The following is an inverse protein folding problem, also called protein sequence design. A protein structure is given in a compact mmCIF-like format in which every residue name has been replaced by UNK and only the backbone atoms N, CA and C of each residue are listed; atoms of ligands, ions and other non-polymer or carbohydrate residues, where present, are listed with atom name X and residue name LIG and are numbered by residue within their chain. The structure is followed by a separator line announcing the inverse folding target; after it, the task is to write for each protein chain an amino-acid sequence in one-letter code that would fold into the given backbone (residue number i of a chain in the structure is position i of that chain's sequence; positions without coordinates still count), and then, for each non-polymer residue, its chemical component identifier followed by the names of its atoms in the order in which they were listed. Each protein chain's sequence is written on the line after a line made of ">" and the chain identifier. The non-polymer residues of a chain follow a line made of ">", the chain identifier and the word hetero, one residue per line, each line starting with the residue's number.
data_IF_297408129086
#
_entry.id   IF_297408129086
#
_cell.length_a   1.000
_cell.length_b   1.000
_cell.length_c   1.000
_cell.angle_alpha   90.00
_cell.angle_beta   90.00
_cell.angle_gamma   90.00
#
_symmetry.space_group_name_H-M   'P 1'
#
loop_
_entity.id
_entity.type
_entity.pdbx_description
1 polymer ?
#
# COMPACT_ATOMS: atom_id res chain seq x y z
N UNK A 1 -20.59 -5.80 6.09
CA UNK A 1 -19.66 -5.30 5.07
C UNK A 1 -18.88 -3.25 5.59
N UNK A 2 -18.17 -3.03 5.95
CA UNK A 2 -17.94 -1.64 6.38
C UNK A 2 -17.26 -1.26 5.02
N UNK A 3 -17.65 -0.65 4.31
CA UNK A 3 -17.51 0.61 3.30
C UNK A 3 -17.23 1.71 3.47
N UNK A 4 -15.77 2.43 3.52
CA UNK A 4 -15.70 4.14 3.91
C UNK A 4 -15.82 4.85 2.65
N UNK A 5 -17.07 5.28 2.55
CA UNK A 5 -17.47 6.07 1.61
C UNK A 5 -17.42 7.44 2.02
N UNK A 6 -16.38 8.50 1.41
CA UNK A 6 -16.94 9.41 0.97
C UNK A 6 -17.05 10.40 0.48
N UNK A 7 -17.54 11.47 0.38
CA UNK A 7 -18.55 12.27 -0.58
C UNK A 7 -18.46 12.29 -1.79
N UNK A 8 -16.98 12.14 -2.47
CA UNK A 8 -16.32 12.06 -3.47
C UNK A 8 -16.77 10.65 -4.49
N UNK A 9 -17.06 9.80 -3.29
CA UNK A 9 -17.11 8.14 -3.62
C UNK A 9 -18.99 8.30 -4.21
N UNK A 10 -19.74 9.08 -3.14
CA UNK A 10 -21.59 8.91 -3.93
C UNK A 10 -21.11 9.90 -4.70
N UNK A 11 -20.76 11.07 -5.23
CA UNK A 11 -20.90 11.94 -6.49
C UNK A 11 -20.44 11.02 -7.46
N UNK A 12 -19.53 10.42 -7.51
CA UNK A 12 -18.81 9.51 -9.06
C UNK A 12 -19.64 8.36 -9.27
N UNK A 13 -20.66 7.42 -8.03
CA UNK A 13 -21.47 6.48 -8.27
C UNK A 13 -22.67 7.14 -8.72
N UNK A 14 -23.25 8.56 -8.11
CA UNK A 14 -24.95 9.02 -8.76
C UNK A 14 -24.13 9.44 -9.96
N UNK A 15 -23.21 10.47 -10.28
CA UNK A 15 -22.93 10.90 -11.58
C UNK A 15 -22.97 9.91 -12.64
N UNK A 16 -22.53 8.96 -12.43
CA UNK A 16 -22.16 7.52 -13.23
C UNK A 16 -23.29 7.02 -13.51
N UNK A 17 -24.26 6.87 -12.66
CA UNK A 17 -25.67 6.28 -12.90
C UNK A 17 -26.42 7.42 -14.18
N UNK A 18 -26.42 8.77 -13.33
CA UNK A 18 -27.38 9.85 -14.17
C UNK A 18 -26.60 9.82 -15.63
N UNK A 19 -25.74 9.77 -15.96
CA UNK A 19 -24.85 9.88 -17.13
C UNK A 19 -25.54 9.07 -18.20
N UNK A 20 -25.25 7.54 -17.20
CA UNK A 20 -25.72 6.60 -18.17
C UNK A 20 -27.08 6.29 -18.49
N UNK A 21 -28.08 6.73 -17.51
CA UNK A 21 -29.40 7.14 -17.83
C UNK A 21 -29.72 8.09 -18.82
N UNK A 22 -28.99 9.87 -18.70
CA UNK A 22 -29.40 10.33 -19.78
C UNK A 22 -28.55 9.53 -21.11
N UNK A 23 -27.50 9.55 -21.34
CA UNK A 23 -27.24 8.77 -22.54
C UNK A 23 -28.05 7.68 -23.21
N UNK A 24 -28.73 7.12 -22.35
CA UNK A 24 -29.65 5.85 -22.55
C UNK A 24 -30.50 6.45 -23.21
N UNK A 25 -31.28 7.46 -22.87
CA UNK A 25 -32.75 8.20 -22.97
C UNK A 25 -32.38 8.89 -24.68
N UNK A 26 -31.50 10.11 -24.46
CA UNK A 26 -30.96 11.12 -25.20
C UNK A 26 -29.97 10.73 -26.29
N UNK A 27 -29.64 9.90 -26.10
CA UNK A 27 -28.53 9.43 -27.57
C UNK A 27 -29.32 9.28 -28.67
N UNK A 28 -30.28 8.04 -28.41
CA UNK A 28 -31.11 7.81 -29.66
C UNK A 28 -32.15 8.47 -30.40
N UNK A 29 -32.08 9.70 -29.45
CA UNK A 29 -32.83 11.21 -29.88
C UNK A 29 -32.17 12.29 -30.43
N UNK A 30 -30.62 11.89 -30.72
CA UNK A 30 -29.36 13.06 -30.59
C UNK A 30 -28.79 12.32 -32.28
N UNK A 31 -28.65 11.02 -31.66
CA UNK A 31 -27.71 10.75 -33.30
C UNK A 31 -27.96 9.17 -33.60
N UNK A 32 -28.22 8.73 -35.06
CA UNK A 32 -27.86 7.77 -34.66
C UNK A 32 -26.91 6.50 -34.14
N UNK A 33 -27.67 5.66 -33.53
CA UNK A 33 -27.22 5.00 -33.03
C UNK A 33 -27.80 3.52 -32.48
N UNK A 34 -26.77 2.19 -32.30
CA UNK A 34 -27.63 0.80 -32.63
C UNK A 34 -28.03 0.79 -31.57
N UNK A 35 -29.85 0.13 -31.42
CA UNK A 35 -30.40 0.18 -29.93
C UNK A 35 -29.31 -0.81 -29.15
N UNK A 36 -28.32 -1.75 -29.62
CA UNK A 36 -27.09 -2.95 -28.82
C UNK A 36 -26.42 -2.12 -28.59
N UNK A 37 -25.58 -1.11 -29.02
CA UNK A 37 -25.39 0.16 -28.17
C UNK A 37 -25.31 0.46 -27.71
N UNK A 38 -26.65 1.37 -27.13
CA UNK A 38 -26.72 2.11 -25.82
C UNK A 38 -27.28 1.47 -24.54
N UNK A 39 -27.24 -0.07 -24.65
CA UNK A 39 -26.57 -0.86 -23.39
C UNK A 39 -25.67 -1.39 -22.96
N UNK A 40 -24.25 -0.45 -23.69
CA UNK A 40 -23.44 -0.50 -23.13
C UNK A 40 -22.97 0.64 -21.67
N UNK A 41 -24.03 1.89 -21.93
CA UNK A 41 -23.92 3.12 -21.11
C UNK A 41 -24.17 2.35 -19.44
N UNK A 42 -25.31 1.63 -19.30
CA UNK A 42 -25.87 1.17 -17.94
C UNK A 42 -24.65 -0.39 -17.27
N UNK A 43 -24.06 -0.64 -18.39
CA UNK A 43 -22.98 -1.51 -18.02
C UNK A 43 -22.19 -0.65 -17.73
N UNK A 44 -21.38 0.38 -18.39
CA UNK A 44 -20.51 1.18 -17.83
C UNK A 44 -20.70 1.82 -16.78
N UNK A 45 -21.38 2.31 -16.21
CA UNK A 45 -21.97 2.67 -15.47
C UNK A 45 -21.73 2.24 -14.05
N UNK A 46 -22.31 0.49 -13.58
CA UNK A 46 -22.14 -0.69 -12.96
C UNK A 46 -20.55 -0.96 -12.79
N UNK A 47 -19.71 -0.62 -13.77
CA UNK A 47 -18.29 -1.12 -13.47
C UNK A 47 -18.10 0.68 -12.95
N UNK A 48 -18.16 1.63 -13.53
CA UNK A 48 -17.74 2.40 -12.51
C UNK A 48 -17.98 2.41 -10.89
N UNK A 49 -19.58 1.58 -10.75
CA UNK A 49 -19.96 1.81 -9.22
C UNK A 49 -19.04 0.85 -8.71
N UNK A 50 -18.79 -0.50 -9.22
CA UNK A 50 -18.14 -1.26 -8.66
C UNK A 50 -16.77 -1.37 -8.40
N UNK A 51 -15.91 -0.23 -9.59
CA UNK A 51 -14.47 0.14 -9.19
C UNK A 51 -14.40 1.21 -8.09
N UNK A 52 -15.38 1.63 -7.69
CA UNK A 52 -15.74 2.90 -7.06
C UNK A 52 -15.52 2.00 -5.59
N UNK A 53 -16.46 1.19 -5.38
CA UNK A 53 -16.54 0.04 -4.38
C UNK A 53 -15.33 -0.53 -3.94
N UNK A 54 -14.79 -1.17 -5.05
CA UNK A 54 -13.65 -1.45 -4.59
C UNK A 54 -12.35 -0.83 -4.05
N UNK A 55 -12.41 0.46 -4.57
CA UNK A 55 -11.60 1.51 -4.10
C UNK A 55 -11.59 1.70 -2.28
N UNK A 56 -13.18 1.41 -2.11
CA UNK A 56 -13.58 2.10 -0.40
C UNK A 56 -13.40 1.06 0.12
N UNK A 57 -13.45 -0.66 -0.36
CA UNK A 57 -13.75 -1.50 0.22
C UNK A 57 -12.52 -2.24 1.08
N UNK A 58 -11.83 -2.12 2.24
CA UNK A 58 -10.85 -3.30 3.07
C UNK A 58 -10.70 -4.68 2.50
N UNK A 59 -11.69 -5.20 2.54
CA UNK A 59 -11.54 -6.48 2.88
C UNK A 59 -12.05 -7.48 1.25
N UNK A 60 -12.80 -6.87 0.34
CA UNK A 60 -13.24 -7.11 -0.99
C UNK A 60 -13.15 -6.53 -1.92
N UNK A 61 -11.86 -5.66 -1.59
CA UNK A 61 -10.96 -5.14 -2.74
C UNK A 61 -10.80 -5.56 -4.43
N UNK A 62 -10.57 -7.05 -4.84
CA UNK A 62 -9.99 -7.67 -5.28
C UNK A 62 -11.64 -7.98 -5.90
N UNK A 63 -12.08 -8.55 -5.47
CA UNK A 63 -13.71 -9.51 -6.43
C UNK A 63 -14.09 -8.26 -6.98
N UNK A 64 -14.51 -7.07 -5.93
CA UNK A 64 -15.10 -6.05 -6.24
C UNK A 64 -14.34 -5.13 -8.36
N UNK A 65 -13.05 -5.44 -8.01
CA UNK A 65 -12.26 -4.64 -9.14
C UNK A 65 -12.37 -5.79 -10.68
N UNK A 66 -12.38 -6.99 -10.09
CA UNK A 66 -12.64 -7.91 -11.28
C UNK A 66 -13.70 -8.09 -11.34
N UNK A 67 -15.02 -7.61 -10.77
CA UNK A 67 -16.16 -8.05 -11.08
C UNK A 67 -16.74 -6.51 -12.14
N UNK A 68 -16.28 -5.36 -11.90
CA UNK A 68 -16.21 -4.26 -12.44
C UNK A 68 -15.22 -4.26 -13.79
N UNK A 69 -14.09 -4.80 -13.80
CA UNK A 69 -13.21 -5.49 -15.34
C UNK A 69 -13.76 -6.03 -15.93
N UNK A 70 -14.91 -7.04 -15.65
CA UNK A 70 -15.45 -7.82 -16.47
C UNK A 70 -16.51 -6.89 -16.86
N UNK A 71 -17.40 -6.20 -16.05
CA UNK A 71 -18.55 -5.69 -16.61
C UNK A 71 -17.98 -4.85 -17.50
N UNK A 72 -16.46 -4.04 -17.54
CA UNK A 72 -16.18 -3.15 -18.83
C UNK A 72 -15.81 -3.86 -19.81
N UNK A 73 -15.61 -5.12 -20.03
CA UNK A 73 -15.08 -6.12 -20.85
C UNK A 73 -16.13 -6.57 -21.84
N UNK A 74 -17.47 -6.74 -21.21
CA UNK A 74 -19.40 -6.92 -21.17
C UNK A 74 -19.74 -5.79 -22.15
N UNK A 75 -19.39 -4.16 -21.46
CA UNK A 75 -20.06 -3.43 -22.17
C UNK A 75 -19.06 -2.92 -23.64
N UNK A 76 -17.73 -3.35 -23.50
CA UNK A 76 -17.08 -2.98 -24.23
C UNK A 76 -17.37 -4.44 -25.98
N UNK A 77 -17.75 -5.32 -25.87
CA UNK A 77 -18.54 -6.27 -26.28
C UNK A 77 -19.83 -5.91 -26.72
N UNK A 78 -20.57 -5.38 -26.01
CA UNK A 78 -21.86 -4.77 -26.23
C UNK A 78 -21.72 -3.72 -27.27
N UNK A 79 -20.76 -2.85 -27.09
CA UNK A 79 -20.57 -1.85 -28.34
C UNK A 79 -20.13 -2.23 -29.89
N UNK A 80 -19.55 -3.54 -29.38
CA UNK A 80 -18.36 -3.80 -31.00
C UNK A 80 -19.44 -4.50 -31.53
N UNK A 81 -20.57 -5.07 -31.09
CA UNK A 81 -21.65 -6.03 -31.40
C UNK A 81 -22.24 -5.95 -33.17
N UNK A 82 -22.68 -4.46 -33.43
CA UNK A 82 -22.67 -4.65 -33.75
C UNK A 82 -21.87 -4.60 -35.55
N UNK A 83 -20.79 -4.27 -34.88
CA UNK A 83 -19.86 -4.13 -36.36
C UNK A 83 -19.62 -5.30 -36.58
N UNK A 84 -19.95 -6.60 -36.17
CA UNK A 84 -20.04 -8.24 -36.96
C UNK A 84 -20.32 -7.80 -38.37
N UNK A 85 -21.70 -7.52 -38.79
CA UNK A 85 -22.15 -7.60 -39.94
C UNK A 85 -21.48 -6.99 -41.06
N UNK A 86 -20.17 -5.63 -40.46
CA UNK A 86 -20.35 -4.77 -41.65
C UNK A 86 -18.29 -5.60 -41.92
N UNK A 87 -18.20 -6.13 -40.87
CA UNK A 87 -16.76 -6.76 -40.72
C UNK A 87 -16.79 -8.08 -41.62
N UNK A 88 -17.93 -8.42 -41.76
CA UNK A 88 -18.06 -10.18 -42.16
C UNK A 88 -18.19 -9.38 -44.00
N UNK A 89 -18.80 -8.73 -44.09
CA UNK A 89 -18.88 -8.45 -45.07
C UNK A 89 -17.47 -7.77 -45.75
N UNK A 90 -17.33 -7.22 -45.39
CA UNK A 90 -15.56 -6.62 -45.56
C UNK A 90 -14.89 -8.08 -46.06
N UNK A 91 -14.78 -8.93 -44.57
CA UNK A 91 -14.20 -10.39 -44.63
C UNK A 91 -14.29 -10.90 -45.99
N UNK A 92 -15.89 -11.17 -46.77
CA UNK A 92 -16.39 -11.66 -47.77
C UNK A 92 -15.51 -11.66 -48.76
N UNK A 93 -15.75 -9.87 -49.05
CA UNK A 93 -15.19 -9.33 -49.62
C UNK A 93 -13.40 -10.07 -50.29
N UNK A 94 -13.01 -9.55 -49.08
CA UNK A 94 -11.38 -9.99 -49.14
C UNK A 94 -11.37 -11.30 -49.59
N UNK A 95 -11.96 -12.29 -48.86
CA UNK A 95 -11.83 -13.55 -49.42
C UNK A 95 -12.22 -13.67 -50.99
N UNK A 96 -13.17 -13.53 -51.19
CA UNK A 96 -13.70 -13.23 -52.61
C UNK A 96 -12.22 -12.87 -54.11
N UNK A 97 -12.24 -11.43 -53.53
CA UNK A 97 -10.87 -10.89 -54.08
C UNK A 97 -9.36 -11.72 -54.23
N UNK A 98 -9.20 -12.16 -52.91
CA UNK A 98 -8.16 -13.38 -52.63
C UNK A 98 -7.70 -14.18 -53.33
N UNK A 99 -8.91 -14.87 -53.56
CA UNK A 99 -9.57 -16.03 -54.45
C UNK A 99 -9.19 -15.68 -55.55
N UNK A 100 -9.87 -14.62 -55.89
CA UNK A 100 -9.67 -14.63 -57.64
C UNK A 100 -8.05 -13.93 -58.14
N UNK A 101 -7.22 -14.21 -57.11
CA UNK A 101 -6.02 -13.83 -56.97
C UNK A 101 -5.16 -12.32 -57.24
N UNK A 102 -6.02 -11.28 -56.13
CA UNK A 102 -5.78 -10.45 -56.57
C UNK A 102 -5.18 -10.37 -55.25
N UNK A 103 -4.03 -9.62 -54.97
CA UNK A 103 -3.36 -8.56 -53.79
C UNK A 103 -3.93 -8.40 -52.30
N UNK A 104 -3.80 -8.74 -51.70
CA UNK A 104 -4.05 -8.77 -50.42
C UNK A 104 -4.24 -7.18 -49.48
N UNK A 105 -3.55 -6.07 -50.00
CA UNK A 105 -3.86 -4.72 -49.89
C UNK A 105 -5.12 -4.32 -50.54
N UNK A 106 -5.13 -4.77 -51.68
CA UNK A 106 -6.09 -4.00 -52.62
C UNK A 106 -7.35 -4.85 -52.46
N UNK A 107 -7.31 -6.17 -51.99
CA UNK A 107 -8.54 -6.65 -51.46
C UNK A 107 -9.30 -6.56 -50.32
N UNK A 108 -8.47 -5.95 -49.24
CA UNK A 108 -8.63 -4.78 -47.84
C UNK A 108 -9.11 -3.95 -48.36
N UNK A 109 -8.59 -3.01 -49.19
CA UNK A 109 -9.41 -1.30 -49.62
C UNK A 109 -10.44 -1.70 -50.06
N UNK A 110 -10.97 -2.81 -51.02
CA UNK A 110 -12.09 -2.97 -51.76
C UNK A 110 -13.02 -3.41 -51.07
N UNK A 111 -12.56 -4.15 -49.76
CA UNK A 111 -13.71 -4.44 -48.38
C UNK A 111 -13.77 -3.04 -48.12
N UNK A 112 -13.04 -2.42 -47.65
CA UNK A 112 -13.55 -1.49 -46.61
C UNK A 112 -14.41 -0.11 -47.54
N UNK A 113 -14.09 -0.23 -49.13
CA UNK A 113 -15.13 0.70 -50.16
C UNK A 113 -16.35 -0.30 -49.94
N UNK A 114 -16.46 -1.25 -50.11
CA UNK A 114 -17.53 -2.00 -49.65
C UNK A 114 -18.45 -0.90 -48.39
N UNK A 115 -18.30 -0.26 -47.71
CA UNK A 115 -19.04 0.16 -46.14
C UNK A 115 -20.05 1.43 -47.09
N UNK A 116 -19.20 2.14 -48.57
CA UNK A 116 -20.29 3.14 -48.90
C UNK A 116 -21.31 2.63 -49.24
N UNK A 117 -22.08 1.27 -49.28
CA UNK A 117 -23.42 0.79 -49.76
C UNK A 117 -24.14 1.26 -48.50
N UNK A 118 -23.66 1.41 -46.96
CA UNK A 118 -24.65 1.71 -45.71
C UNK A 118 -24.95 2.83 -46.08
N UNK A 119 -25.80 3.38 -45.51
CA UNK A 119 -26.88 4.54 -45.37
C UNK A 119 -25.66 5.64 -44.49
N UNK A 120 -25.51 7.08 -44.68
CA UNK A 120 -25.28 8.02 -43.74
C UNK A 120 -25.49 7.72 -42.38
N UNK A 121 -26.80 7.23 -41.95
CA UNK A 121 -27.31 7.14 -40.49
C UNK A 121 -26.47 5.71 -40.19
N UNK A 122 -26.43 4.71 -40.83
CA UNK A 122 -25.53 3.67 -40.69
C UNK A 122 -24.11 3.70 -40.27
N UNK A 123 -23.61 4.64 -41.39
CA UNK A 123 -22.20 4.93 -41.17
C UNK A 123 -21.51 5.13 -39.73
N UNK A 124 -22.51 6.26 -39.10
CA UNK A 124 -22.48 7.10 -37.96
C UNK A 124 -22.78 6.71 -36.26
N UNK A 125 -23.68 5.56 -37.03
CA UNK A 125 -23.97 4.22 -35.84
C UNK A 125 -22.88 3.64 -35.62
N UNK A 126 -22.03 3.45 -36.88
CA UNK A 126 -20.99 2.10 -37.09
C UNK A 126 -20.28 2.83 -36.45
N UNK A 127 -19.39 4.32 -36.66
CA UNK A 127 -18.51 5.27 -35.86
C UNK A 127 -18.75 5.26 -34.39
N UNK A 128 -19.61 5.35 -33.71
CA UNK A 128 -20.01 5.52 -32.73
C UNK A 128 -19.65 4.05 -31.96
N UNK A 129 -20.42 3.32 -32.21
CA UNK A 129 -20.05 1.59 -31.88
C UNK A 129 -18.34 1.43 -31.81
N UNK A 130 -17.98 1.48 -32.76
CA UNK A 130 -16.61 1.61 -33.27
C UNK A 130 -15.44 2.40 -32.23
N UNK A 131 -16.23 3.49 -32.27
CA UNK A 131 -15.43 4.64 -30.91
C UNK A 131 -15.24 4.05 -29.56
N UNK A 132 -16.87 3.92 -29.31
CA UNK A 132 -16.91 3.11 -27.46
C UNK A 132 -16.11 1.88 -27.23
N UNK A 133 -16.45 0.75 -28.39
CA UNK A 133 -15.89 -0.15 -28.29
C UNK A 133 -14.13 -0.04 -28.30
N UNK A 134 -13.56 0.50 -29.29
CA UNK A 134 -12.27 0.89 -29.45
C UNK A 134 -11.81 1.54 -27.51
N UNK A 135 -12.25 2.28 -27.70
CA UNK A 135 -12.27 2.85 -26.13
C UNK A 135 -12.42 1.87 -24.74
N UNK A 136 -13.00 1.48 -24.93
CA UNK A 136 -13.14 0.31 -24.01
C UNK A 136 -12.20 -1.00 -23.90
N UNK A 137 -12.00 -1.39 -25.09
CA UNK A 137 -10.30 -2.17 -25.63
C UNK A 137 -9.48 -1.50 -24.89
N UNK A 138 -9.40 0.12 -24.82
CA UNK A 138 -7.96 0.55 -24.38
C UNK A 138 -7.99 0.70 -23.07
N UNK A 139 -8.98 1.17 -22.66
CA UNK A 139 -9.66 0.93 -21.29
C UNK A 139 -9.03 -0.62 -20.42
N UNK A 140 -9.37 -1.35 -20.43
CA UNK A 140 -9.73 -2.66 -20.53
C UNK A 140 -8.14 -3.31 -20.36
N UNK A 141 -7.61 -3.37 -21.31
CA UNK A 141 -6.20 -3.31 -21.77
C UNK A 141 -5.02 -2.95 -20.62
N UNK A 142 -5.20 -1.34 -20.93
CA UNK A 142 -4.68 -0.79 -20.08
C UNK A 142 -4.48 -0.62 -18.77
N UNK A 143 -5.95 -0.86 -18.14
CA UNK A 143 -5.62 -1.27 -16.25
C UNK A 143 -4.54 -2.19 -15.98
N UNK A 144 -5.06 -3.69 -16.46
CA UNK A 144 -4.19 -4.52 -16.13
C UNK A 144 -2.37 -4.40 -16.10
N UNK A 145 -1.98 -3.59 -17.44
CA UNK A 145 -0.80 -3.50 -17.99
C UNK A 145 -0.31 -2.24 -17.57
N UNK A 146 -1.15 -1.19 -16.40
CA UNK A 146 -0.72 -0.66 -15.96
C UNK A 146 -0.25 -1.12 -14.51
N UNK A 147 -0.94 -1.87 -13.93
CA UNK A 147 -1.25 -2.72 -12.33
C UNK A 147 0.54 -3.39 -12.85
N UNK A 148 0.49 -4.61 -13.91
CA UNK A 148 1.86 -5.05 -14.28
C UNK A 148 3.13 -4.31 -14.30
N UNK A 149 3.14 -3.14 -15.22
CA UNK A 149 3.98 -2.16 -14.96
C UNK A 149 4.92 -1.45 -14.52
N UNK A 150 3.27 -0.80 -13.58
CA UNK A 150 3.70 0.04 -12.26
C UNK A 150 2.84 -0.19 -10.98
N UNK A 151 3.30 -0.99 -10.71
CA UNK A 151 2.48 -1.67 -9.25
C UNK A 151 2.81 -0.71 -8.28
N UNK A 152 2.08 0.45 -8.21
CA UNK A 152 1.35 1.70 -7.32
C UNK A 152 1.25 0.68 -5.75
N UNK A 153 1.24 -0.50 -5.81
CA UNK A 153 1.44 -1.36 -4.55
C UNK A 153 3.03 -1.49 -4.23
N UNK A 154 3.59 -0.64 -3.58
CA UNK A 154 5.07 -0.13 -2.94
C UNK A 154 5.71 1.37 -3.55
N UNK A 155 4.78 2.42 -3.75
CA UNK A 155 6.14 3.57 -3.86
C UNK A 155 5.56 4.23 -2.97
N UNK A 156 6.16 4.73 -2.01
CA UNK A 156 6.05 5.65 -0.71
C UNK A 156 4.94 5.17 0.13
N UNK A 157 5.13 4.98 1.08
CA UNK A 157 4.02 4.59 2.20
C UNK A 157 4.95 5.88 3.13
N UNK A 158 5.86 7.11 2.57
CA UNK A 158 6.12 7.90 4.09
C UNK A 158 4.94 9.24 2.96
N UNK A 159 4.30 9.70 4.78
CA UNK A 159 3.46 10.87 4.62
C UNK A 159 4.30 11.96 4.12
N UNK A 160 3.59 12.53 2.95
CA UNK A 160 3.94 14.15 2.82
C UNK A 160 3.44 15.09 3.52
N UNK A 161 2.84 14.98 4.26
CA UNK A 161 2.58 16.28 5.22
C UNK A 161 2.37 16.08 6.57
N UNK A 162 3.03 17.29 7.03
CA UNK A 162 3.09 17.37 8.72
C UNK A 162 5.13 17.84 8.74
N UNK A 163 4.92 18.48 10.04
CA UNK A 163 6.31 18.85 10.67
C UNK A 163 6.90 17.48 9.92
N UNK A 164 6.87 16.63 10.74
CA UNK A 164 7.50 15.24 10.57
C UNK A 164 6.95 13.95 9.66
N UNK A 165 7.55 13.39 8.65
CA UNK A 165 7.32 12.40 7.49
C UNK A 165 7.50 11.01 8.32
N UNK A 166 6.56 10.36 8.87
CA UNK A 166 6.06 8.80 8.80
C UNK A 166 6.42 7.76 7.94
N UNK A 167 6.31 6.94 7.54
CA UNK A 167 7.17 6.04 6.70
C UNK A 167 7.65 4.70 7.21
N UNK A 168 7.14 3.75 6.30
CA UNK A 168 7.69 2.42 6.54
C UNK A 168 9.22 2.19 5.89
N UNK A 169 10.08 1.71 6.63
CA UNK A 169 11.71 1.83 5.81
C UNK A 169 11.63 1.14 5.05
N UNK A 170 12.56 1.38 3.92
CA UNK A 170 12.96 1.40 2.68
C UNK A 170 13.73 0.11 3.19
N UNK A 171 13.87 -1.35 2.11
CA UNK A 171 15.31 -2.10 2.05
C UNK A 171 16.45 -1.74 2.63
N UNK A 172 16.89 -0.66 1.92
CA UNK A 172 18.20 -0.13 1.82
C UNK A 172 18.23 0.39 3.49
N UNK A 173 17.06 1.23 3.90
CA UNK A 173 16.74 1.51 5.57
C UNK A 173 17.44 0.25 6.30
N UNK A 174 16.72 -0.77 6.39
CA UNK A 174 17.02 -1.78 6.63
C UNK A 174 18.60 -2.51 6.78
N UNK A 175 18.94 -2.50 5.38
CA UNK A 175 20.11 -2.89 5.02
C UNK A 175 21.21 -2.52 5.70
N UNK A 176 21.33 -0.82 5.81
CA UNK A 176 22.16 0.01 6.88
C UNK A 176 22.48 -0.09 8.40
N UNK A 177 20.83 -0.24 8.97
CA UNK A 177 21.30 -0.44 10.20
C UNK A 177 21.42 -2.06 10.49
N UNK A 178 20.85 -3.02 9.43
CA UNK A 178 21.57 -4.24 9.91
C UNK A 178 23.21 -4.10 9.79
N UNK A 179 24.27 -3.36 8.91
CA UNK A 179 25.58 -2.94 8.95
C UNK A 179 26.06 -2.35 10.56
N UNK A 180 25.57 -1.29 11.16
CA UNK A 180 26.07 -1.06 12.16
C UNK A 180 26.07 -1.79 13.10
N UNK A 181 27.38 -1.93 13.60
CA UNK A 181 27.84 -2.65 14.77
C UNK A 181 27.95 -2.39 16.09
N UNK A 182 27.45 -0.91 15.99
CA UNK A 182 27.05 0.32 17.32
C UNK A 182 25.48 0.52 17.31
N UNK A 183 25.52 1.22 18.33
CA UNK A 183 23.97 2.12 18.25
C UNK A 183 22.99 1.63 19.01
N UNK A 184 21.79 2.06 19.36
CA UNK A 184 20.80 1.94 19.70
C UNK A 184 19.93 0.32 19.03
N UNK A 185 19.67 -0.51 20.10
CA UNK A 185 19.24 -1.52 19.25
C UNK A 185 17.20 -1.43 19.03
N UNK A 186 17.32 -1.28 17.78
CA UNK A 186 15.90 -1.21 17.46
C UNK A 186 14.81 -2.81 17.09
N UNK A 187 15.53 -3.74 16.70
CA UNK A 187 14.35 -4.87 16.50
C UNK A 187 15.25 -5.89 16.09
N UNK A 188 14.98 -7.05 16.08
CA UNK A 188 15.94 -8.78 15.27
C UNK A 188 14.79 -8.59 14.09
N UNK A 189 15.86 -8.93 13.08
CA UNK A 189 14.87 -8.90 12.04
C UNK A 189 16.03 -9.76 10.51
N UNK A 190 15.25 -11.19 10.51
CA UNK A 190 15.88 -12.18 9.94
C UNK A 190 17.48 -12.69 10.36
N UNK A 191 17.14 -12.50 11.75
CA UNK A 191 18.40 -13.51 12.48
C UNK A 191 19.67 -12.41 12.82
N UNK A 192 19.14 -10.69 12.12
CA UNK A 192 20.23 -9.99 12.86
C UNK A 192 19.43 -8.48 13.39
N UNK A 193 20.44 -8.47 14.19
CA UNK A 193 19.86 -7.06 14.90
C UNK A 193 20.19 -5.85 14.17
N UNK A 194 18.78 -4.74 13.91
CA UNK A 194 19.12 -3.53 13.23
C UNK A 194 19.26 -2.58 14.74
N UNK A 195 20.52 -1.73 14.20
CA UNK A 195 20.65 -0.79 15.34
C UNK A 195 20.48 0.51 14.86
N UNK A 196 20.60 1.35 15.36
CA UNK A 196 19.85 2.83 15.08
C UNK A 196 20.99 3.27 15.43
N UNK A 197 21.79 4.39 14.26
CA UNK A 197 22.59 5.55 15.24
C UNK A 197 22.25 6.16 14.14
N UNK A 198 22.39 7.43 14.81
CA UNK A 198 22.47 9.28 14.33
C UNK A 198 23.36 9.30 13.46
N UNK A 199 22.06 9.59 12.12
CA UNK A 199 22.95 10.38 11.01
C UNK A 199 22.11 11.34 10.57
N UNK A 200 22.38 12.62 10.87
CA UNK A 200 21.65 13.97 10.53
C UNK A 200 21.19 14.29 8.97
N UNK A 201 22.30 13.68 8.69
CA UNK A 201 21.81 13.71 6.82
C UNK A 201 20.78 13.02 6.52
N UNK A 202 20.34 11.83 7.24
CA UNK A 202 19.40 11.14 6.34
C UNK A 202 17.94 11.87 7.53
N UNK A 203 18.38 12.88 8.36
CA UNK A 203 17.00 13.31 9.63
C UNK A 203 17.18 12.02 10.79
N UNK A 204 18.15 11.12 10.90
CA UNK A 204 17.87 10.27 12.13
C UNK A 204 18.90 11.07 13.46
N UNK A 205 17.64 11.86 13.70
CA UNK A 205 18.58 12.32 15.43
C UNK A 205 18.57 11.38 16.57
N UNK A 206 19.51 11.80 17.19
CA UNK A 206 19.59 11.05 18.25
C UNK A 206 18.78 11.16 19.47
N UNK A 207 18.35 10.86 20.52
CA UNK A 207 17.43 10.57 21.35
C UNK A 207 17.44 8.96 22.21
N UNK A 208 16.44 9.40 23.30
CA UNK A 208 15.69 8.76 23.75
C UNK A 208 14.65 7.29 23.09
N UNK A 209 14.95 5.44 23.27
CA UNK A 209 13.83 5.28 22.55
C UNK A 209 13.03 4.40 23.75
N UNK A 210 11.67 4.06 23.01
CA UNK A 210 10.64 3.91 23.78
C UNK A 210 10.14 2.36 22.59
N UNK A 211 10.31 1.38 23.40
CA UNK A 211 10.17 -0.11 22.47
C UNK A 211 8.44 -0.69 22.99
N UNK A 212 8.13 -0.85 22.34
CA UNK A 212 6.26 -0.95 22.54
C UNK A 212 6.16 -2.51 21.96
N UNK A 213 5.98 -3.58 22.95
CA UNK A 213 5.74 -4.86 22.38
C UNK A 213 4.79 -5.47 23.66
N UNK A 214 4.03 -6.37 22.63
CA UNK A 214 3.39 -7.48 23.62
C UNK A 214 3.98 -8.41 24.29
N UNK A 215 3.53 -9.21 25.24
CA UNK A 215 3.71 -10.22 26.35
C UNK A 215 4.65 -11.20 25.05
N UNK A 216 5.81 -11.69 25.26
CA UNK A 216 6.41 -12.42 24.63
C UNK A 216 6.62 -12.02 22.87
N UNK A 217 6.49 -10.83 22.77
CA UNK A 217 6.90 -10.05 21.36
C UNK A 217 8.31 -9.81 21.44
N UNK A 218 9.07 -9.81 22.24
CA UNK A 218 10.74 -10.18 21.84
C UNK A 218 10.96 -8.94 22.50
N UNK A 219 10.97 -7.99 22.76
CA UNK A 219 11.38 -6.77 23.50
C UNK A 219 12.56 -7.24 24.48
N UNK A 220 13.10 -8.06 25.22
CA UNK A 220 13.79 -8.08 26.00
C UNK A 220 15.37 -8.70 24.60
N UNK A 221 14.99 -9.86 24.08
CA UNK A 221 15.67 -10.22 23.50
C UNK A 221 16.41 -9.24 22.27
N UNK A 222 15.57 -8.66 21.46
CA UNK A 222 15.55 -7.33 20.36
C UNK A 222 15.58 -6.19 20.55
N UNK A 223 16.03 -5.81 21.93
CA UNK A 223 15.98 -4.57 22.47
C UNK A 223 16.50 -4.30 23.76
N UNK A 224 16.30 -5.01 24.72
CA UNK A 224 16.79 -4.54 25.98
C UNK A 224 18.05 -4.87 26.76
N UNK A 225 18.20 -6.18 26.59
CA UNK A 225 19.22 -7.15 26.65
C UNK A 225 20.53 -6.36 25.01
N UNK A 226 20.26 -6.30 24.26
CA UNK A 226 21.12 -5.81 23.32
C UNK A 226 21.61 -4.76 23.80
N UNK A 227 20.32 -3.69 24.14
CA UNK A 227 21.38 -2.65 24.71
C UNK A 227 22.16 -2.58 25.73
N UNK A 228 22.03 -3.23 26.68
CA UNK A 228 22.93 -3.26 27.66
C UNK A 228 24.37 -3.98 27.60
N UNK A 229 24.19 -4.69 27.01
CA UNK A 229 25.22 -5.60 26.17
C UNK A 229 26.24 -4.46 25.51
N UNK A 230 25.52 -4.04 24.67
CA UNK A 230 26.58 -3.19 23.77
C UNK A 230 26.91 -1.31 24.40
N UNK A 231 26.35 -1.53 25.39
CA UNK A 231 26.47 0.16 25.67
C UNK A 231 27.76 0.01 26.66
N UNK A 232 28.98 0.96 26.17
CA UNK A 232 29.82 0.73 26.72
C UNK A 232 30.19 1.91 28.61
N UNK A 233 29.12 2.75 28.47
CA UNK A 233 29.14 3.32 29.69
C UNK A 233 28.59 2.65 31.14
N UNK A 234 28.41 3.29 32.04
CA UNK A 234 27.37 2.57 33.31
C UNK A 234 25.82 2.65 32.63
N UNK A 235 25.46 1.57 33.19
CA UNK A 235 23.87 1.02 32.79
C UNK A 235 22.97 0.66 34.35
N UNK A 236 22.01 1.31 34.44
CA UNK A 236 21.09 1.18 35.87
C UNK A 236 19.84 0.33 34.65
N UNK A 237 19.30 -0.68 35.86
CA UNK A 237 18.42 -1.60 34.86
C UNK A 237 17.21 -1.74 35.58
N UNK A 238 15.85 -1.47 35.49
CA UNK A 238 15.15 -1.48 36.40
C UNK A 238 14.60 -3.31 35.95
N UNK A 239 14.87 -3.89 36.33
CA UNK A 239 14.58 -5.61 36.16
C UNK A 239 13.72 -6.17 37.15
N UNK A 240 12.54 -5.83 37.23
CA UNK A 240 11.35 -6.78 38.08
C UNK A 240 11.59 -7.94 37.75
N UNK A 241 12.09 -8.74 37.14
CA UNK A 241 12.26 -10.21 37.02
C UNK A 241 13.89 -10.91 37.39
N UNK A 242 14.62 -9.64 37.47
CA UNK A 242 15.96 -10.13 37.03
C UNK A 242 16.68 -10.85 35.68
N UNK A 243 15.70 -11.47 34.97
CA UNK A 243 16.27 -11.94 33.37
C UNK A 243 17.71 -10.79 32.71
N UNK A 244 17.44 -10.12 32.84
CA UNK A 244 18.43 -9.01 32.32
C UNK A 244 19.96 -9.07 32.94
N UNK A 245 19.81 -9.12 34.49
CA UNK A 245 21.13 -9.08 35.54
C UNK A 245 21.25 -10.60 35.07
N UNK A 246 20.41 -11.16 34.99
CA UNK A 246 21.10 -13.13 35.24
C UNK A 246 21.72 -13.11 33.41
N UNK A 247 21.35 -12.75 32.59
CA UNK A 247 22.24 -12.81 31.03
C UNK A 247 22.95 -11.83 31.12
N UNK A 248 22.94 -10.40 31.46
CA UNK A 248 23.88 -9.31 31.30
C UNK A 248 25.36 -9.21 32.19
N UNK A 249 25.23 -9.62 33.37
CA UNK A 249 25.87 -9.73 34.42
C UNK A 249 27.64 -9.80 34.01
N UNK A 250 28.37 -11.35 33.24
CA UNK A 250 29.11 -12.02 33.56
C UNK A 250 29.46 -10.85 32.40
N UNK A 251 29.12 -10.59 30.93
CA UNK A 251 29.75 -9.80 30.35
C UNK A 251 30.26 -8.37 30.48
N UNK A 252 29.48 -7.75 31.12
CA UNK A 252 29.41 -6.14 32.19
C UNK A 252 30.38 -6.41 32.80
N UNK A 253 31.35 -7.56 33.85
CA UNK A 253 32.09 -7.88 34.46
C UNK A 253 33.21 -7.75 33.59
N UNK A 254 33.25 -8.57 32.39
CA UNK A 254 34.30 -8.71 31.36
C UNK A 254 34.90 -7.45 31.02
N UNK A 255 33.55 -6.52 30.95
CA UNK A 255 34.24 -5.17 30.52
C UNK A 255 35.05 -4.53 31.59
N UNK A 256 35.33 -5.24 33.00
CA UNK A 256 35.95 -4.38 33.85
C UNK A 256 34.93 -3.68 34.70
N UNK A 257 33.63 -3.78 34.53
CA UNK A 257 32.78 -2.82 35.04
C UNK A 257 32.39 -3.58 36.72
N UNK A 258 32.23 -2.61 37.79
CA UNK A 258 31.44 -3.39 39.04
C UNK A 258 30.25 -3.53 38.25
N UNK A 259 29.58 -4.66 39.01
CA UNK A 259 27.90 -5.04 38.96
C UNK A 259 27.42 -5.55 40.33
N UNK A 260 26.17 -4.11 40.23
CA UNK A 260 25.83 -4.65 41.94
C UNK A 260 24.24 -5.02 41.75
N UNK A 261 23.77 -5.89 42.06
CA UNK A 261 22.11 -6.22 42.36
C UNK A 261 21.63 -5.22 43.89
N UNK A 262 20.55 -5.00 43.63
CA UNK A 262 19.65 -4.39 44.78
C UNK A 262 18.45 -5.26 44.73
N UNK A 263 18.53 -6.53 45.62
CA UNK A 263 17.81 -7.28 45.36
C UNK A 263 16.87 -7.06 46.96
N UNK A 264 16.36 -6.33 47.44
CA UNK A 264 16.15 -6.89 48.82
C UNK A 264 14.87 -7.80 48.88
N UNK A 265 14.24 -8.20 48.35
CA UNK A 265 13.30 -9.46 48.32
C UNK A 265 14.04 -10.57 48.28
N UNK A 266 15.42 -10.73 47.62
CA UNK A 266 16.51 -12.28 47.28
C UNK A 266 15.56 -12.76 45.87
N UNK A 267 14.76 -12.30 45.26
CA UNK A 267 14.24 -13.06 43.72
C UNK A 267 15.09 -13.73 42.90
N UNK A 268 16.36 -12.96 42.93
CA UNK A 268 16.99 -13.27 41.42
C UNK A 268 18.46 -14.05 42.26
N UNK A 269 19.52 -14.04 42.99
CA UNK A 269 20.33 -14.47 44.04
C UNK A 269 19.99 -13.81 45.65
N UNK A 270 21.30 -14.68 46.33
CA UNK A 270 20.92 -13.46 48.20
C UNK A 270 21.69 -12.70 47.42
N UNK A 271 20.79 -11.59 48.07
CA UNK A 271 20.78 -9.96 48.27
C UNK A 271 22.35 -9.59 49.27
N UNK A 272 23.58 -9.23 48.32
CA UNK A 272 24.91 -9.04 48.35
C UNK A 272 25.13 -7.61 48.37
N UNK A 273 24.62 -6.74 48.00
CA UNK A 273 24.42 -5.12 47.44
C UNK A 273 24.11 -4.68 48.39
N UNK A 274 24.03 -3.14 48.63
CA UNK A 274 23.23 -2.48 49.83
C UNK A 274 23.14 -1.01 49.50
N UNK A 275 21.90 -0.35 49.30
CA UNK A 275 21.92 0.68 49.00
C UNK A 275 21.07 1.59 50.17
N UNK A 276 21.58 2.34 50.86
CA UNK A 276 20.99 3.46 51.52
C UNK A 276 20.96 4.43 51.09
N UNK A 277 19.84 5.30 50.73
CA UNK A 277 19.01 6.51 50.46
C UNK A 277 19.48 7.64 51.07
N UNK A 278 19.80 7.81 52.48
CA UNK A 278 19.90 8.45 53.15
C UNK A 278 21.14 9.36 53.14
N UNK A 279 22.50 8.21 52.44
CA UNK A 279 23.38 8.27 52.46
C UNK A 279 24.14 9.40 50.97
N UNK A 280 22.61 9.79 50.48
CA UNK A 280 22.48 11.16 49.74
C UNK A 280 22.69 12.55 50.53
N UNK A 281 21.77 12.34 51.52
CA UNK A 281 21.27 13.43 52.14
C UNK A 281 22.76 14.34 52.66
N UNK A 282 23.25 15.61 51.98
CA UNK A 282 24.58 15.94 52.39
C UNK A 282 23.92 16.99 53.30
N UNK A 283 24.83 17.63 54.47
CA UNK A 283 24.68 18.62 55.50
C UNK A 283 24.95 19.78 55.09
N UNK A 284 25.33 20.43 53.90
CA UNK A 284 24.69 21.54 53.60
C UNK A 284 24.16 21.56 53.07
N UNK A 285 22.99 20.71 51.93
CA UNK A 285 22.40 20.62 51.35
C UNK A 285 20.87 20.38 51.67
N UNK A 286 20.65 20.11 53.08
CA UNK A 286 20.04 19.36 54.01
C UNK A 286 18.30 18.89 53.63
N UNK A 287 18.15 20.54 53.42
CA UNK A 287 16.23 21.08 53.47
C UNK A 287 15.99 20.98 51.78
N UNK A 288 17.11 20.52 51.11
CA UNK A 288 17.09 19.95 49.62
C UNK A 288 17.21 19.00 49.23
N UNK A 289 17.67 17.85 50.24
CA UNK A 289 18.72 16.66 49.57
C UNK A 289 17.07 15.79 50.31
N UNK A 290 16.83 16.47 51.92
CA UNK A 290 15.29 15.95 52.23
C UNK A 290 14.66 15.71 51.37
N UNK A 291 14.04 16.80 50.87
CA UNK A 291 12.62 17.25 50.57
C UNK A 291 12.78 16.27 48.93
N UNK A 292 13.53 15.92 48.17
CA UNK A 292 13.92 14.93 46.78
C UNK A 292 13.89 13.91 47.20
N UNK A 293 14.28 13.48 48.62
CA UNK A 293 13.92 11.99 49.06
C UNK A 293 12.50 11.81 49.64
N UNK A 294 11.82 12.69 50.09
CA UNK A 294 10.40 12.82 50.64
C UNK A 294 9.53 12.58 49.37
N UNK A 295 9.58 13.50 48.06
CA UNK A 295 9.44 13.97 47.08
C UNK A 295 9.06 12.09 46.25
N UNK A 296 10.25 12.04 46.07
CA UNK A 296 10.71 10.37 45.43
C UNK A 296 11.25 10.40 43.69
#
# INVERSE_FOLDING_TARGET
>A
MSFVLEARHWVIMIGAVILAAAALILAPQAVAIYPVTTYAFPIIATAVVLDTLGTAAERHRAPLKLLAWVCLCVATLTALTPLRGPLSDILATVQAWTGAGWPLPRAIWEGIKGLTRYSDPQKQAMAISFALGAFGVAVAVSTPLVAIFNPRIGRNRKSRTGPWQAGWMDPRDVAQLKRNKTGLPLALHKGKLLRYVKNDAKGWRGGHHLVVSGTRGGKGVSAVIPAILDHQGPVVVLDIKGENFAVTRRHRKELGRKVAVLNPFGLVEDGKDQFNPLDYIRPHELARDVALVADG
#
